data_IF_076651933897
#
_entry.id   IF_076651933897
#
_cell.length_a   1.000
_cell.length_b   1.000
_cell.length_c   1.000
_cell.angle_alpha   90.00
_cell.angle_beta   90.00
_cell.angle_gamma   90.00
#
_symmetry.space_group_name_H-M   'P 1'
#
loop_
_entity.id
_entity.type
_entity.pdbx_description
1 polymer ?
#
# COMPACT_ATOMS: atom_id res chain seq x y z
N UNK A 1 -31.06 63.66 11.12
CA UNK A 1 -31.42 62.55 11.27
C UNK A 1 -31.00 61.52 10.15
N UNK A 2 -30.10 60.93 9.71
CA UNK A 2 -30.37 59.90 8.27
C UNK A 2 -29.38 58.75 8.77
N UNK A 3 -29.96 57.77 9.11
CA UNK A 3 -29.34 56.68 9.11
C UNK A 3 -28.03 55.90 8.32
N UNK A 4 -27.37 55.66 7.82
CA UNK A 4 -26.76 54.93 7.04
C UNK A 4 -26.65 53.37 7.52
N UNK A 5 -27.36 52.65 6.22
CA UNK A 5 -27.19 51.16 6.77
C UNK A 5 -26.27 50.86 5.72
N UNK A 6 -25.12 50.37 6.39
CA UNK A 6 -23.58 50.00 5.79
C UNK A 6 -23.98 47.95 4.87
N UNK A 7 -23.67 48.55 4.16
CA UNK A 7 -24.33 46.39 3.41
C UNK A 7 -22.98 45.99 3.21
N UNK A 8 -22.68 44.74 4.14
CA UNK A 8 -21.56 44.31 3.89
C UNK A 8 -21.48 43.66 2.59
N UNK A 9 -21.06 42.85 2.28
CA UNK A 9 -20.46 42.09 0.83
C UNK A 9 -20.20 40.87 1.33
N UNK A 10 -21.25 39.56 1.18
CA UNK A 10 -21.06 38.59 1.42
C UNK A 10 -19.72 37.66 0.94
N UNK A 11 -18.85 37.62 1.38
CA UNK A 11 -17.82 36.69 0.95
C UNK A 11 -17.88 35.50 0.99
N UNK A 12 -18.60 35.00 -0.15
CA UNK A 12 -18.48 33.21 -0.26
C UNK A 12 -16.71 33.00 -1.25
N UNK A 13 -16.17 32.77 -0.29
CA UNK A 13 -14.81 32.27 -1.13
C UNK A 13 -14.72 30.75 -0.84
N UNK A 14 -15.15 29.96 -1.99
CA UNK A 14 -15.39 28.50 -2.14
C UNK A 14 -13.87 28.54 -2.70
N UNK A 15 -13.09 28.28 -1.52
CA UNK A 15 -11.44 27.89 -2.52
C UNK A 15 -11.27 26.54 -2.41
N UNK A 16 -10.92 26.94 -4.10
CA UNK A 16 -10.21 26.21 -5.10
C UNK A 16 -9.05 25.21 -3.86
N UNK A 17 -9.39 24.06 -3.51
CA UNK A 17 -8.35 23.35 -2.72
C UNK A 17 -7.05 22.87 -4.06
N UNK A 18 -6.14 23.40 -3.97
CA UNK A 18 -5.05 22.83 -5.14
C UNK A 18 -5.19 21.35 -5.60
N UNK A 19 -5.33 20.76 -6.36
CA UNK A 19 -5.39 19.52 -6.52
C UNK A 19 -3.69 19.02 -6.16
N UNK A 20 -3.63 17.94 -5.34
CA UNK A 20 -1.67 18.04 -5.38
C UNK A 20 -1.25 17.18 -7.06
N UNK A 21 -0.37 17.18 -6.96
CA UNK A 21 0.37 16.72 -7.92
C UNK A 21 -0.05 14.90 -8.01
N UNK A 22 -0.66 14.59 -8.98
CA UNK A 22 -0.68 13.05 -9.01
C UNK A 22 0.51 12.28 -9.47
N UNK A 23 0.85 11.14 -8.64
CA UNK A 23 1.72 10.74 -8.81
C UNK A 23 1.54 9.19 -9.57
N UNK A 24 0.76 8.28 -9.07
CA UNK A 24 0.30 7.54 -9.89
C UNK A 24 -1.80 7.38 -10.59
N UNK A 25 -1.77 6.97 -11.44
CA UNK A 25 -3.26 7.31 -11.97
C UNK A 25 -3.05 5.91 -13.03
N UNK A 26 -4.36 4.93 -12.52
CA UNK A 26 -5.14 3.92 -13.61
C UNK A 26 -5.66 4.69 -14.21
N UNK A 27 -6.05 4.12 -15.55
CA UNK A 27 -7.29 4.09 -16.75
C UNK A 27 -7.76 3.37 -16.98
N UNK A 28 -9.04 2.78 -16.75
CA UNK A 28 -9.33 1.41 -17.35
C UNK A 28 -9.16 0.49 -17.41
N UNK A 29 -8.10 -0.01 -16.43
CA UNK A 29 -7.17 -1.24 -16.02
C UNK A 29 -7.98 -2.51 -15.60
N UNK A 30 -8.05 -3.29 -17.09
CA UNK A 30 -8.50 -4.93 -16.73
C UNK A 30 -7.49 -6.03 -16.68
N UNK A 31 -7.29 -7.17 -15.63
CA UNK A 31 -6.63 -7.84 -16.18
C UNK A 31 -7.72 -9.43 -15.73
N UNK A 32 -7.50 -10.17 -16.96
CA UNK A 32 -8.20 -10.90 -16.99
C UNK A 32 -6.82 -12.68 -16.67
N UNK A 33 -7.74 -13.86 -16.02
CA UNK A 33 -6.63 -14.68 -16.20
C UNK A 33 -7.54 -15.73 -16.39
N UNK A 34 -6.76 -16.95 -17.00
CA UNK A 34 -7.57 -18.26 -17.40
C UNK A 34 -8.16 -19.43 -16.15
N UNK A 35 -9.17 -19.59 -15.99
CA UNK A 35 -9.66 -20.39 -14.97
C UNK A 35 -10.32 -21.41 -15.34
N UNK A 36 -11.00 -22.61 -14.57
CA UNK A 36 -11.73 -23.98 -15.16
C UNK A 36 -13.46 -23.18 -15.48
N UNK A 37 -13.67 -23.58 -16.72
CA UNK A 37 -14.85 -22.57 -17.37
C UNK A 37 -14.97 -21.46 -18.49
N UNK A 38 -13.36 -20.93 -18.54
CA UNK A 38 -12.94 -19.66 -19.17
C UNK A 38 -12.11 -18.74 -18.75
N UNK A 39 -12.32 -17.47 -19.17
CA UNK A 39 -11.92 -16.33 -18.87
C UNK A 39 -12.09 -15.72 -17.31
N UNK A 40 -11.92 -15.53 -16.89
CA UNK A 40 -12.09 -14.67 -15.41
C UNK A 40 -11.47 -13.60 -15.09
N UNK A 41 -12.32 -12.81 -15.03
CA UNK A 41 -11.64 -10.72 -15.02
C UNK A 41 -11.33 -10.23 -13.46
N UNK A 42 -10.10 -10.72 -13.33
CA UNK A 42 -9.77 -10.29 -11.55
C UNK A 42 -9.67 -8.87 -11.37
N UNK A 43 -9.45 -7.75 -12.04
CA UNK A 43 -9.51 -6.53 -11.95
C UNK A 43 -10.28 -6.51 -13.46
N UNK A 44 -11.40 -5.28 -13.26
CA UNK A 44 -12.85 -4.83 -14.46
C UNK A 44 -12.65 -3.28 -13.87
N UNK A 45 -12.23 -2.98 -15.27
CA UNK A 45 -12.32 -0.91 -15.31
C UNK A 45 -11.50 -0.75 -14.00
N UNK A 46 -10.54 -0.90 -13.56
CA UNK A 46 -9.85 0.05 -12.22
C UNK A 46 -9.75 1.03 -12.83
N UNK A 47 -10.34 2.47 -12.13
CA UNK A 47 -9.83 3.91 -12.91
C UNK A 47 -9.33 4.18 -11.09
N UNK A 48 -8.28 4.78 -10.74
CA UNK A 48 -7.71 5.27 -9.74
C UNK A 48 -6.85 6.52 -9.62
N UNK A 49 -6.76 7.43 -8.95
CA UNK A 49 -5.80 8.30 -9.29
C UNK A 49 -4.79 8.53 -7.46
N UNK A 50 -3.90 8.35 -7.52
CA UNK A 50 -3.17 8.72 -6.62
C UNK A 50 -2.20 9.93 -6.10
N UNK A 51 -2.89 10.97 -5.63
CA UNK A 51 -1.74 11.99 -4.93
C UNK A 51 -0.37 11.94 -4.37
N UNK A 52 0.79 12.75 -4.98
CA UNK A 52 1.96 12.48 -4.30
C UNK A 52 1.64 12.82 -2.80
N UNK A 53 2.58 11.84 -1.99
CA UNK A 53 2.88 12.35 -0.56
C UNK A 53 1.44 11.65 0.13
N UNK A 54 0.56 10.64 -0.27
CA UNK A 54 -0.99 10.42 -0.40
C UNK A 54 -0.24 8.90 0.99
N UNK A 55 -0.72 8.64 1.75
CA UNK A 55 -0.81 7.47 2.43
C UNK A 55 -2.58 6.93 1.92
N UNK A 56 -2.33 5.74 1.31
CA UNK A 56 -3.72 5.52 0.65
C UNK A 56 -4.09 3.76 1.58
N UNK A 57 -5.23 3.28 1.74
CA UNK A 57 -5.20 2.11 2.07
C UNK A 57 -6.32 1.52 1.55
N UNK A 58 -5.99 0.23 0.71
CA UNK A 58 -6.45 -0.40 0.01
C UNK A 58 -7.34 -1.69 0.58
N UNK A 59 -8.62 -1.91 0.75
CA UNK A 59 -9.09 -3.02 1.82
C UNK A 59 -10.30 -3.70 1.21
N UNK A 60 -11.23 -4.54 1.50
CA UNK A 60 -11.97 -5.32 0.67
C UNK A 60 -12.21 -6.54 0.71
N UNK A 61 -12.54 -7.75 0.65
CA UNK A 61 -13.02 -9.05 0.64
C UNK A 61 -11.83 -9.65 0.14
N UNK A 62 -11.47 -11.28 0.43
CA UNK A 62 -10.70 -11.58 -0.03
C UNK A 62 -10.84 -12.36 -1.16
N UNK A 63 -10.21 -12.45 -1.84
CA UNK A 63 -10.54 -12.12 -3.66
C UNK A 63 -10.78 -11.33 -4.39
N UNK A 64 -10.88 -9.87 -4.23
CA UNK A 64 -11.48 -8.98 -4.20
C UNK A 64 -10.73 -8.31 -5.25
N UNK A 65 -9.46 -8.83 -5.88
CA UNK A 65 -8.34 -8.41 -6.26
C UNK A 65 -7.05 -7.04 -6.10
N UNK A 66 -7.07 -7.02 -4.57
CA UNK A 66 -6.44 -6.04 -4.15
C UNK A 66 -4.77 -6.65 -4.28
N UNK A 67 -3.98 -7.44 -4.10
CA UNK A 67 -2.93 -7.98 -4.47
C UNK A 67 -2.98 -8.00 -6.06
N UNK A 68 -3.75 -8.49 -6.76
CA UNK A 68 -3.42 -7.99 -8.27
C UNK A 68 -3.52 -7.01 -8.42
N UNK A 69 -4.17 -5.81 -8.52
CA UNK A 69 -3.59 -4.43 -8.33
C UNK A 69 -2.14 -4.39 -7.75
N UNK A 70 -1.94 -4.19 -6.97
CA UNK A 70 -0.60 -3.80 -6.48
C UNK A 70 0.24 -4.60 -7.41
N UNK A 71 0.36 -5.82 -7.94
CA UNK A 71 1.05 -6.18 -8.61
C UNK A 71 1.26 -5.91 -9.70
N UNK A 72 0.11 -5.55 -10.45
CA UNK A 72 -0.39 -4.91 -12.22
C UNK A 72 0.68 -3.61 -11.61
N UNK A 73 0.44 -3.03 -10.73
CA UNK A 73 1.11 -1.20 -10.86
C UNK A 73 2.63 -1.72 -10.63
N UNK A 74 3.46 -2.76 -9.81
CA UNK A 74 4.77 -3.12 -9.92
C UNK A 74 5.21 -3.31 -11.36
N UNK A 75 4.74 -3.94 -12.19
CA UNK A 75 4.97 -5.00 -13.19
C UNK A 75 4.92 -6.23 -13.26
N UNK A 76 4.40 -7.44 -11.93
CA UNK A 76 4.45 -8.50 -11.81
C UNK A 76 3.65 -8.93 -12.56
N UNK A 77 1.92 -8.80 -12.75
CA UNK A 77 0.95 -9.01 -13.61
C UNK A 77 0.85 -8.41 -14.34
N UNK A 78 0.52 -8.13 -15.95
CA UNK A 78 0.34 -7.31 -17.08
C UNK A 78 -1.31 -7.60 -17.02
N UNK A 79 -1.62 -6.20 -17.32
CA UNK A 79 -3.00 -5.97 -17.46
C UNK A 79 -3.69 -6.44 -19.32
N UNK A 80 -4.59 -6.74 -19.22
CA UNK A 80 -5.66 -7.19 -20.49
C UNK A 80 -5.68 -5.74 -21.29
N UNK A 81 -5.95 -4.83 -20.38
CA UNK A 81 -6.32 -3.96 -21.44
C UNK A 81 -6.30 -2.57 -19.74
N UNK A 82 -6.17 -1.33 -20.66
CA UNK A 82 -5.99 -0.07 -20.09
C UNK A 82 -4.38 0.29 -19.66
N UNK A 83 -4.63 1.71 -18.76
CA UNK A 83 -3.27 2.00 -19.07
C UNK A 83 -2.62 2.46 -17.03
N UNK A 84 -1.18 2.97 -17.28
CA UNK A 84 -0.78 3.00 -15.56
C UNK A 84 0.35 4.04 -16.22
N UNK A 85 0.27 5.20 -15.77
CA UNK A 85 0.49 6.73 -15.66
C UNK A 85 1.67 6.32 -13.78
N UNK A 86 2.68 6.88 -13.81
CA UNK A 86 3.36 7.36 -13.12
C UNK A 86 4.53 8.52 -12.92
N UNK A 87 4.10 9.40 -12.25
CA UNK A 87 4.53 11.00 -12.45
C UNK A 87 4.31 11.41 -13.95
N UNK A 88 2.94 10.95 -14.58
CA UNK A 88 2.88 11.24 -15.84
C UNK A 88 3.24 10.58 -17.07
N UNK A 89 4.07 9.61 -17.17
CA UNK A 89 4.96 8.74 -18.04
C UNK A 89 4.07 7.42 -17.96
N UNK A 90 3.70 7.28 -19.09
CA UNK A 90 3.36 5.44 -19.04
C UNK A 90 3.82 4.35 -18.68
N UNK A 91 3.86 3.91 -17.84
CA UNK A 91 4.93 2.70 -17.77
C UNK A 91 4.02 1.15 -17.87
N UNK A 92 2.97 1.19 -18.51
CA UNK A 92 2.32 -0.12 -18.67
C UNK A 92 3.12 -1.04 -19.48
N UNK A 93 3.97 -0.71 -20.73
CA UNK A 93 4.75 -1.55 -20.87
C UNK A 93 5.83 -2.21 -20.08
N UNK A 94 6.56 -1.48 -18.72
CA UNK A 94 7.51 -1.20 -18.63
C UNK A 94 7.98 -2.30 -17.60
N UNK A 95 8.92 -3.28 -17.61
CA UNK A 95 9.20 -4.78 -16.81
C UNK A 95 9.12 -3.71 -15.39
N UNK A 96 9.10 -5.19 -14.21
CA UNK A 96 9.65 -4.70 -12.98
C UNK A 96 10.72 -3.70 -12.47
N UNK A 97 12.00 -4.06 -13.54
CA UNK A 97 13.61 -3.46 -13.12
C UNK A 97 13.01 -2.08 -13.39
N UNK A 98 12.07 -1.78 -14.24
CA UNK A 98 12.44 -0.15 -15.09
C UNK A 98 11.87 0.85 -13.96
N UNK A 99 10.30 -0.15 -13.52
CA UNK A 99 8.96 0.44 -12.50
C UNK A 99 10.04 0.30 -10.98
N UNK A 100 10.82 -0.30 -10.69
CA UNK A 100 11.69 -0.14 -9.76
C UNK A 100 12.90 1.23 -9.84
N UNK A 101 13.41 1.43 -10.89
CA UNK A 101 14.57 2.46 -11.58
C UNK A 101 13.84 3.77 -11.03
N UNK A 102 12.42 3.69 -11.37
CA UNK A 102 11.96 5.00 -11.67
C UNK A 102 11.00 5.98 -10.27
N UNK A 103 11.90 4.79 -9.18
CA UNK A 103 10.91 5.27 -7.57
C UNK A 103 9.99 3.97 -7.49
N UNK A 104 9.78 3.01 -8.16
CA UNK A 104 8.39 1.82 -6.93
C UNK A 104 9.14 1.21 -6.65
N UNK A 105 8.72 0.75 -5.33
CA UNK A 105 9.22 -0.47 -4.52
C UNK A 105 8.25 -1.43 -3.57
N UNK A 106 7.93 -2.38 -3.89
CA UNK A 106 6.65 -3.72 -3.22
C UNK A 106 7.32 -4.50 -2.03
N UNK A 107 6.97 -4.46 -1.06
CA UNK A 107 6.65 -5.65 0.01
C UNK A 107 5.66 -6.29 -0.47
N UNK A 108 5.89 -7.44 -0.60
CA UNK A 108 5.32 -9.05 -1.11
C UNK A 108 4.71 -9.58 0.21
N UNK A 109 3.42 -9.93 0.06
CA UNK A 109 2.75 -10.98 0.90
C UNK A 109 3.26 -11.90 1.33
N UNK A 110 4.22 -12.58 0.82
CA UNK A 110 5.15 -13.54 1.07
C UNK A 110 6.63 -13.24 0.88
N UNK A 111 7.37 -13.00 1.54
CA UNK A 111 8.86 -12.67 1.64
C UNK A 111 9.37 -13.63 0.88
N UNK A 112 10.19 -13.09 0.04
CA UNK A 112 11.13 -14.07 -1.08
C UNK A 112 12.19 -14.81 0.08
N UNK A 113 12.51 -15.64 0.07
CA UNK A 113 13.95 -16.05 1.03
C UNK A 113 15.56 -16.36 -0.48
N UNK A 114 16.64 -15.49 0.42
CA UNK A 114 17.74 -15.67 -0.46
C UNK A 114 18.98 -16.22 0.05
N UNK A 115 18.81 -17.22 -0.07
CA UNK A 115 20.57 -18.17 0.28
C UNK A 115 21.68 -17.72 0.08
N UNK A 116 22.34 -17.52 1.01
CA UNK A 116 23.47 -17.29 0.86
C UNK A 116 23.97 -15.68 1.10
N UNK A 117 23.10 -14.90 1.14
CA UNK A 117 22.71 -13.43 1.14
C UNK A 117 22.34 -12.79 3.00
N UNK A 118 23.31 -12.47 3.41
CA UNK A 118 23.25 -11.58 4.45
C UNK A 118 21.83 -10.23 4.93
N UNK A 119 21.44 -10.41 5.77
CA UNK A 119 20.69 -9.17 5.81
C UNK A 119 21.31 -7.63 5.43
N UNK A 120 22.41 -7.53 5.93
CA UNK A 120 23.13 -6.18 5.61
C UNK A 120 23.60 -6.22 4.25
N UNK A 121 23.64 -7.21 3.02
CA UNK A 121 23.83 -7.12 2.23
C UNK A 121 22.35 -6.72 1.28
N UNK A 122 21.30 -7.30 1.83
CA UNK A 122 19.82 -7.12 1.44
C UNK A 122 19.84 -5.88 0.85
N UNK A 123 20.03 -5.11 2.22
CA UNK A 123 19.89 -3.82 3.19
C UNK A 123 20.48 -2.56 1.74
N UNK A 124 21.77 -3.03 1.88
CA UNK A 124 22.72 -2.17 0.72
C UNK A 124 22.32 -2.20 -0.90
N UNK A 125 21.90 -3.25 -1.16
CA UNK A 125 21.59 -3.57 -2.42
C UNK A 125 20.21 -3.10 -2.55
N UNK A 126 19.28 -3.36 -1.61
CA UNK A 126 18.08 -2.53 -1.42
C UNK A 126 18.27 -0.81 -1.67
N UNK A 127 19.09 -0.36 -1.14
CA UNK A 127 19.59 0.96 -0.97
C UNK A 127 20.40 1.61 -2.02
N UNK A 128 20.87 0.96 -2.86
CA UNK A 128 21.94 1.20 -4.27
C UNK A 128 23.30 1.28 -3.74
N UNK A 129 23.65 1.44 -2.33
CA UNK A 129 24.87 2.08 -1.86
C UNK A 129 25.16 1.17 -0.79
N UNK A 130 26.49 1.42 -0.47
CA UNK A 130 27.10 0.88 0.28
C UNK A 130 26.74 1.39 2.25
N UNK A 131 26.19 0.86 2.81
CA UNK A 131 25.46 1.46 4.04
C UNK A 131 26.62 1.32 5.10
N UNK A 132 26.44 2.18 6.09
CA UNK A 132 27.29 1.91 7.22
C UNK A 132 26.69 1.10 7.95
N UNK A 133 27.33 0.16 9.31
CA UNK A 133 26.84 -0.12 10.44
C UNK A 133 25.47 0.15 11.20
N UNK A 134 25.59 1.39 11.47
CA UNK A 134 24.65 2.26 11.95
C UNK A 134 23.57 2.17 11.11
N UNK A 135 23.64 2.79 9.51
CA UNK A 135 22.72 2.77 9.20
C UNK A 135 21.69 1.79 8.79
N UNK A 136 22.28 0.39 8.69
CA UNK A 136 21.68 -1.15 8.64
C UNK A 136 20.60 -1.20 9.95
N UNK A 137 21.27 -1.21 10.76
CA UNK A 137 21.03 -1.09 11.94
C UNK A 137 19.86 -0.03 12.27
N UNK A 138 19.75 1.28 12.03
CA UNK A 138 18.97 1.65 11.70
C UNK A 138 17.80 1.17 10.96
N UNK A 139 17.28 0.72 9.99
CA UNK A 139 16.01 0.31 8.93
C UNK A 139 16.16 -1.55 9.96
N UNK A 140 16.58 -1.76 10.65
CA UNK A 140 16.31 -2.96 11.43
C UNK A 140 15.19 -2.37 12.36
N UNK A 141 16.03 -1.52 13.52
CA UNK A 141 15.21 -1.13 14.36
C UNK A 141 13.80 -0.17 14.47
N UNK A 142 13.79 -0.07 12.79
CA UNK A 142 12.66 0.88 12.85
C UNK A 142 11.64 -0.61 12.40
N UNK A 143 11.92 -1.66 11.96
CA UNK A 143 11.22 -2.92 11.65
C UNK A 143 10.68 -3.80 13.11
N UNK A 144 11.20 -3.35 14.10
CA UNK A 144 11.25 -3.97 15.58
C UNK A 144 12.37 -5.25 15.40
N UNK A 145 13.28 -4.92 14.99
CA UNK A 145 14.24 -6.11 15.22
C UNK A 145 15.68 -5.66 15.70
N UNK A 146 16.40 -6.74 16.32
CA UNK A 146 17.28 -6.58 17.30
C UNK A 146 18.79 -6.24 16.03
N UNK A 147 18.95 -5.20 15.85
CA UNK A 147 19.91 -4.89 14.79
C UNK A 147 21.48 -6.12 14.99
N UNK A 148 21.71 -5.67 16.66
CA UNK A 148 23.03 -6.23 17.06
C UNK A 148 22.46 -7.89 16.27
N UNK A 149 21.58 -8.58 16.11
CA UNK A 149 21.64 -10.16 16.00
C UNK A 149 21.15 -10.49 15.04
N UNK A 150 20.51 -9.43 13.78
CA UNK A 150 19.84 -9.60 12.45
C UNK A 150 20.80 -8.80 11.31
N UNK A 151 21.79 -8.00 11.37
CA UNK A 151 22.54 -7.17 10.91
C UNK A 151 23.76 -8.44 10.29
N UNK A 152 24.33 -9.32 10.74
CA UNK A 152 25.18 -9.99 10.08
C UNK A 152 24.29 -11.52 9.69
N UNK A 153 23.34 -11.75 9.97
CA UNK A 153 22.69 -12.99 10.02
C UNK A 153 22.66 -13.02 8.57
N UNK A 154 21.90 -14.59 7.91
CA UNK A 154 22.25 -15.11 7.26
C UNK A 154 20.73 -15.58 6.82
N UNK A 155 20.23 -14.97 5.49
CA UNK A 155 18.47 -14.77 5.07
C UNK A 155 17.90 -16.41 4.81
N UNK A 156 17.70 -17.21 5.92
CA UNK A 156 18.16 -19.02 5.71
C UNK A 156 16.62 -18.84 5.93
N UNK A 157 16.65 -20.05 6.29
CA UNK A 157 15.23 -21.37 6.72
C UNK A 157 15.31 -20.64 8.19
N UNK A 158 16.07 -20.58 8.74
CA UNK A 158 16.19 -20.29 10.28
C UNK A 158 15.64 -19.26 11.45
N UNK A 159 15.14 -18.71 9.65
CA UNK A 159 14.25 -17.22 9.88
C UNK A 159 12.84 -17.80 10.11
N UNK A 160 11.97 -17.15 11.63
CA UNK A 160 10.52 -17.08 10.72
C UNK A 160 10.03 -16.43 10.03
N UNK A 161 8.85 -16.54 9.76
CA UNK A 161 7.95 -16.02 8.55
C UNK A 161 7.92 -14.32 8.99
N UNK A 162 7.45 -14.34 10.45
CA UNK A 162 7.67 -12.91 10.90
C UNK A 162 9.07 -11.97 11.13
N UNK A 163 9.96 -12.66 10.95
CA UNK A 163 11.55 -12.06 10.74
C UNK A 163 11.97 -11.48 9.74
N UNK A 164 11.33 -12.30 8.23
CA UNK A 164 11.73 -12.85 6.63
C UNK A 164 10.77 -11.27 6.40
N UNK A 165 9.84 -11.34 7.31
CA UNK A 165 8.54 -10.40 6.78
C UNK A 165 8.94 -9.20 7.05
N UNK A 166 9.67 -8.95 8.41
CA UNK A 166 10.38 -7.45 9.00
C UNK A 166 11.50 -7.21 7.78
N UNK A 167 12.08 -8.24 8.05
CA UNK A 167 13.62 -7.71 6.76
C UNK A 167 13.11 -7.12 5.46
N UNK A 168 12.24 -8.27 4.96
CA UNK A 168 11.61 -7.52 3.65
C UNK A 168 11.30 -5.86 3.62
N UNK A 169 10.73 -5.81 4.89
CA UNK A 169 9.59 -4.32 5.03
C UNK A 169 10.64 -3.28 5.25
N UNK A 170 12.38 -3.49 5.89
CA UNK A 170 13.47 -3.04 6.09
C UNK A 170 14.42 -2.57 4.83
N UNK A 171 14.03 -3.87 3.67
CA UNK A 171 15.02 -3.10 2.51
C UNK A 171 14.06 -2.49 1.78
N UNK A 172 12.24 -2.86 1.79
CA UNK A 172 11.68 -1.39 0.85
C UNK A 172 11.97 -0.38 1.75
N UNK A 173 11.93 -0.08 2.76
CA UNK A 173 12.56 1.69 3.79
C UNK A 173 13.60 1.95 3.01
N UNK A 174 15.13 0.87 3.43
CA UNK A 174 16.07 0.89 2.64
C UNK A 174 16.68 1.69 1.30
N UNK A 175 15.84 1.13 0.42
CA UNK A 175 15.40 1.79 -1.06
C UNK A 175 14.97 3.07 -1.40
N UNK A 176 14.33 3.67 0.04
CA UNK A 176 13.83 5.06 -0.42
C UNK A 176 13.21 5.44 -1.23
N UNK A 177 12.38 4.50 -1.78
CA UNK A 177 11.13 4.95 -2.99
C UNK A 177 10.62 5.75 -3.01
N UNK A 178 10.28 6.67 -4.14
CA UNK A 178 8.90 7.48 -4.02
C UNK A 178 7.49 7.07 -3.99
N UNK A 179 7.46 5.92 -4.20
CA UNK A 179 6.01 5.03 -4.21
C UNK A 179 6.56 3.53 -3.62
N UNK A 180 6.20 3.39 -2.42
CA UNK A 180 6.22 2.36 -1.63
C UNK A 180 4.76 1.54 -1.70
N UNK A 181 4.80 0.71 -1.99
CA UNK A 181 3.49 -0.52 -1.87
C UNK A 181 3.75 -1.42 -1.04
N UNK A 182 2.79 -1.87 0.08
CA UNK A 182 3.24 -3.25 0.67
C UNK A 182 1.31 -3.74 0.67
N UNK A 183 2.18 -5.28 0.63
CA UNK A 183 0.65 -6.24 0.45
C UNK A 183 1.13 -6.71 2.04
N UNK A 184 -0.24 -6.83 2.26
CA UNK A 184 -0.19 -7.19 3.79
C UNK A 184 1.15 -7.36 5.04
N UNK A 185 1.43 -5.90 5.20
CA UNK A 185 2.82 -6.06 5.71
C UNK A 185 2.54 -6.96 7.40
N UNK A 186 1.35 -6.78 7.66
CA UNK A 186 1.12 -7.25 9.11
C UNK A 186 1.02 -8.85 9.04
N UNK A 187 1.01 -9.41 7.99
CA UNK A 187 0.68 -11.11 7.80
C UNK A 187 1.93 -11.90 8.46
N UNK A 188 1.78 -12.69 9.01
CA UNK A 188 3.03 -13.66 10.18
C UNK A 188 3.70 -12.30 11.20
N UNK A 189 3.54 -11.33 11.30
CA UNK A 189 4.02 -10.49 12.61
C UNK A 189 2.75 -10.22 13.82
N UNK A 190 3.87 -10.69 14.96
CA UNK A 190 3.09 -10.59 16.15
C UNK A 190 2.94 -9.40 17.15
N UNK A 191 2.02 -9.25 17.44
CA UNK A 191 1.35 -7.89 17.89
C UNK A 191 2.29 -7.13 18.83
N UNK A 192 3.40 -7.73 18.80
CA UNK A 192 4.65 -6.71 19.59
C UNK A 192 5.44 -6.04 18.42
N UNK A 193 5.63 -6.94 17.58
CA UNK A 193 6.37 -6.61 16.22
C UNK A 193 5.32 -5.81 15.54
N UNK A 194 4.09 -5.95 15.46
CA UNK A 194 3.44 -5.29 14.83
C UNK A 194 2.60 -3.80 15.21
N UNK A 195 3.15 -3.55 16.64
CA UNK A 195 2.86 -2.33 16.96
C UNK A 195 3.63 -1.13 16.58
N UNK A 196 5.23 -1.74 16.39
CA UNK A 196 6.54 -0.90 16.14
C UNK A 196 6.22 -1.06 14.71
N UNK A 197 5.49 -1.62 14.14
CA UNK A 197 5.74 -1.64 12.18
C UNK A 197 4.37 -0.45 12.09
N UNK A 198 3.37 -0.37 13.08
CA UNK A 198 2.12 0.59 12.53
C UNK A 198 2.82 1.76 13.18
N UNK A 199 3.58 2.23 13.86
CA UNK A 199 4.84 3.27 14.54
C UNK A 199 5.31 3.75 13.48
N UNK A 200 6.28 2.97 12.63
CA UNK A 200 6.93 3.27 11.44
C UNK A 200 6.25 3.16 10.49
N UNK A 201 5.13 3.19 10.10
CA UNK A 201 4.11 3.66 8.89
C UNK A 201 3.95 5.07 9.69
N UNK A 202 3.43 5.15 10.65
CA UNK A 202 3.21 6.79 11.12
C UNK A 202 4.42 7.70 10.67
N UNK A 203 5.47 7.36 11.45
CA UNK A 203 6.53 8.23 10.95
C UNK A 203 6.71 8.13 9.86
N UNK A 204 6.85 7.42 8.73
CA UNK A 204 6.92 7.86 7.09
C UNK A 204 5.61 8.85 6.76
N UNK A 205 4.52 8.46 7.26
CA UNK A 205 3.38 9.55 6.82
C UNK A 205 3.13 11.30 6.89
N UNK A 206 4.16 10.96 8.55
CA UNK A 206 4.01 12.08 9.09
C UNK A 206 5.32 12.77 8.64
N UNK A 207 6.81 12.52 8.25
CA UNK A 207 7.41 13.13 6.89
C UNK A 207 6.82 13.62 5.76
N UNK A 208 5.99 13.55 4.88
CA UNK A 208 5.44 13.55 3.80
C UNK A 208 6.57 13.23 2.50
N UNK A 209 7.18 12.90 2.74
CA UNK A 209 8.34 12.42 2.05
C UNK A 209 8.02 11.24 0.63
N UNK A 210 6.80 10.36 1.22
CA UNK A 210 6.95 9.14 0.06
C UNK A 210 5.62 9.02 -0.08
N UNK A 211 5.24 8.67 -0.76
CA UNK A 211 3.68 8.64 -1.15
C UNK A 211 3.67 6.18 -0.87
N UNK A 212 2.73 6.54 0.30
CA UNK A 212 2.61 4.98 0.47
C UNK A 212 1.03 4.48 0.06
N UNK A 213 1.05 3.47 -0.25
CA UNK A 213 -0.09 2.33 -0.64
C UNK A 213 0.24 0.74 0.16
N UNK A 214 -0.46 0.55 0.92
CA UNK A 214 -0.81 -0.85 1.89
C UNK A 214 -2.14 -1.35 1.72
N UNK A 215 -2.18 -2.78 1.14
CA UNK A 215 -3.05 -3.29 1.04
C UNK A 215 -3.35 -4.24 2.60
N UNK A 216 -4.26 -3.86 3.34
CA UNK A 216 -4.14 -3.98 4.53
C UNK A 216 -5.93 -4.17 4.96
N UNK A 217 -6.52 -5.27 6.04
CA UNK A 217 -7.46 -5.31 7.26
C UNK A 217 -7.60 -5.15 8.26
N UNK A 218 -6.13 -4.34 8.79
CA UNK A 218 -5.83 -4.07 10.56
C UNK A 218 -6.43 -2.57 10.32
N UNK A 219 -7.07 -2.35 11.00
CA UNK A 219 -7.89 -1.24 11.63
C UNK A 219 -6.83 0.08 12.53
N UNK A 220 -5.79 -0.44 12.78
CA UNK A 220 -4.35 0.43 12.55
C UNK A 220 -3.63 0.97 11.80
N UNK A 221 -3.78 0.28 10.38
CA UNK A 221 -2.74 0.51 9.60
C UNK A 221 -4.74 1.81 8.46
N UNK A 222 -5.71 1.06 8.77
CA UNK A 222 -6.63 1.52 8.07
C UNK A 222 -6.34 3.39 8.20
N UNK A 223 -6.50 3.56 9.99
CA UNK A 223 -6.68 4.90 10.49
C UNK A 223 -5.42 5.66 10.44
N UNK A 224 -4.25 5.44 10.03
CA UNK A 224 -3.11 5.93 9.17
C UNK A 224 -3.41 6.72 7.48
N UNK A 225 -4.64 5.81 7.27
CA UNK A 225 -4.35 6.46 5.92
C UNK A 225 -5.45 8.11 5.61
N UNK A 226 -4.65 8.84 4.66
CA UNK A 226 -5.27 9.73 3.82
C UNK A 226 -6.52 9.36 3.12
N UNK A 227 -6.66 8.59 2.70
CA UNK A 227 -7.73 7.65 1.63
C UNK A 227 -7.84 6.53 1.67
N UNK A 228 -8.96 5.82 1.96
CA UNK A 228 -9.39 4.42 1.03
C UNK A 228 -10.11 4.01 0.35
N UNK A 229 -9.42 3.25 -0.53
CA UNK A 229 -10.18 2.45 -1.46
C UNK A 229 -10.32 1.28 -1.60
N UNK A 230 -11.94 1.07 -1.67
CA UNK A 230 -12.46 -0.44 -1.43
C UNK A 230 -12.69 -0.95 -2.77
N UNK A 231 -11.60 -2.15 -2.75
CA UNK A 231 -11.79 -3.11 -3.79
C UNK A 231 -12.48 -4.66 -3.20
N UNK A 232 -13.42 -4.69 -4.63
CA UNK A 232 -14.02 -5.73 -4.16
C UNK A 232 -14.78 -6.21 -5.85
N UNK A 233 -15.05 -7.55 -5.78
CA UNK A 233 -15.49 -8.41 -7.24
C UNK A 233 -14.20 -7.45 -8.45
N UNK A 234 -13.31 -6.83 -8.36
CA UNK A 234 -12.12 -6.56 -9.13
C UNK A 234 -12.36 -4.86 -9.73
N UNK A 235 -13.46 -4.80 -9.18
CA UNK A 235 -13.73 -3.26 -9.47
C UNK A 235 -13.33 -2.02 -7.87
N UNK A 236 -13.60 -1.11 -8.07
CA UNK A 236 -13.23 0.16 -6.97
C UNK A 236 -14.66 0.34 -6.63
N UNK A 237 -15.24 -0.49 -5.12
CA UNK A 237 -16.62 -0.72 -4.40
C UNK A 237 -16.83 0.86 -3.73
N UNK A 238 -15.90 1.67 -3.37
CA UNK A 238 -15.50 3.21 -2.69
C UNK A 238 -14.29 3.48 -2.49
N UNK A 239 -14.30 5.48 -2.66
CA UNK A 239 -13.61 5.85 -2.52
C UNK A 239 -13.44 7.02 -1.54
N UNK A 240 -13.11 7.38 -0.46
CA UNK A 240 -13.09 8.39 0.86
C UNK A 240 -12.15 8.60 1.98
N UNK A 241 -12.31 9.14 2.80
CA UNK A 241 -11.47 9.35 4.02
C UNK A 241 -12.06 8.41 4.87
N UNK A 242 -11.03 8.31 5.83
CA UNK A 242 -11.07 7.43 6.90
C UNK A 242 -12.87 7.24 7.48
N UNK A 243 -13.06 8.67 7.89
CA UNK A 243 -13.97 9.09 8.49
C UNK A 243 -15.32 8.52 7.81
N UNK A 244 -15.25 8.97 6.70
CA UNK A 244 -16.65 8.58 5.81
C UNK A 244 -16.30 7.05 4.88
N UNK A 245 -15.72 6.10 4.89
CA UNK A 245 -15.65 4.49 4.49
C UNK A 245 -15.50 4.19 5.61
N UNK A 246 -14.86 4.27 6.57
CA UNK A 246 -15.01 3.00 7.78
C UNK A 246 -15.80 2.75 8.07
N UNK A 247 -16.87 3.42 8.60
CA UNK A 247 -18.16 3.05 9.12
C UNK A 247 -18.78 2.39 8.61
N UNK A 248 -19.09 2.37 7.08
CA UNK A 248 -19.47 1.59 6.42
C UNK A 248 -19.13 -0.14 5.99
N UNK A 249 -17.66 -0.19 5.72
CA UNK A 249 -16.82 -1.00 6.09
C UNK A 249 -17.32 -1.72 7.10
N UNK A 250 -17.11 -1.54 8.43
CA UNK A 250 -17.68 -2.15 9.60
C UNK A 250 -18.93 -2.89 9.49
N UNK A 251 -19.81 -1.36 9.00
CA UNK A 251 -21.49 -2.31 8.70
C UNK A 251 -21.46 -3.68 8.01
N UNK A 252 -20.94 -3.47 6.83
CA UNK A 252 -20.93 -4.43 5.78
C UNK A 252 -20.43 -5.79 6.37
N UNK A 253 -19.45 -5.69 7.00
CA UNK A 253 -18.87 -6.85 7.59
C UNK A 253 -20.06 -7.57 8.80
N UNK A 254 -20.54 -6.58 9.04
CA UNK A 254 -21.32 -7.27 10.10
C UNK A 254 -22.63 -7.91 9.71
N UNK A 255 -23.20 -6.91 8.13
CA UNK A 255 -24.36 -8.01 7.98
C UNK A 255 -24.08 -8.77 6.78
N UNK A 256 -22.63 -9.12 6.25
CA UNK A 256 -21.86 -10.37 5.54
C UNK A 256 -21.77 -11.59 6.66
N UNK A 257 -21.67 -11.39 7.89
CA UNK A 257 -22.01 -12.54 9.06
C UNK A 257 -23.52 -12.58 9.37
N UNK A 258 -24.18 -12.43 9.31
CA UNK A 258 -25.76 -12.47 9.70
C UNK A 258 -26.14 -12.97 8.25
N UNK A 259 -25.71 -12.87 7.06
CA UNK A 259 -25.94 -13.83 5.91
C UNK A 259 -25.78 -15.36 5.90
N UNK A 260 -24.46 -15.59 7.15
CA UNK A 260 -24.10 -16.70 6.82
C UNK A 260 -24.79 -17.24 8.12
N UNK A 261 -25.60 -17.42 8.69
CA UNK A 261 -26.44 -17.75 9.90
C UNK A 261 -27.81 -18.21 9.14
N UNK A 262 -28.44 -17.38 8.18
CA UNK A 262 -30.01 -18.09 7.98
C UNK A 262 -29.69 -19.05 6.92
N UNK A 263 -28.75 -19.37 6.48
CA UNK A 263 -28.62 -20.34 5.56
C UNK A 263 -28.55 -21.95 6.10
N UNK A 264 -28.49 -21.59 7.39
CA UNK A 264 -28.40 -22.96 8.33
C UNK A 264 -29.57 -23.82 8.57
N UNK A 265 -30.53 -23.35 7.89
CA UNK A 265 -32.09 -23.66 8.43
C UNK A 265 -32.82 -24.10 6.98
N UNK A 266 -32.20 -25.03 6.09
CA UNK A 266 -32.70 -25.48 5.12
C UNK A 266 -31.84 -27.26 5.04
#
# INVERSE_FOLDING_TARGET
>A
MRTGTENRPSRSGMGRQKRGKIMLELKDLCLSADAEGGKKDILDHISLTVEDKKFIVITGPNGGGKTTLAKTVMGLAQPTSGSIFYNGEDITSLSITERARRGISYGFQQPPRFKGMKVADLLQIAAGKKLSHDAACSYLTQVGLCARDYVGRDVDTSLSGGEVKRIEIATVLAKNAELMIFDEPEAGIDLWSFARLTETFQQLHDRLEHTIIIISHQERIIRLADEIVLVANGQIAGRGSVDELYPQILTETVRGCNMLEVDKKC
#
